data_IF_966619736372
#
_entry.id   IF_966619736372
#
_cell.length_a   1.000
_cell.length_b   1.000
_cell.length_c   1.000
_cell.angle_alpha   90.00
_cell.angle_beta   90.00
_cell.angle_gamma   90.00
#
_symmetry.space_group_name_H-M   'P 1'
#
loop_
_entity.id
_entity.type
_entity.pdbx_description
1 polymer ?
#
# COMPACT_ATOMS: atom_id res chain seq x y z
N UNK A 1 17.60 17.32 8.05
CA UNK A 1 16.87 17.23 9.41
C UNK A 1 15.88 15.97 9.84
N UNK A 2 16.30 15.69 11.14
CA UNK A 2 15.20 14.48 11.88
C UNK A 2 13.04 14.55 11.46
N UNK A 3 12.60 13.53 11.60
CA UNK A 3 11.53 13.59 11.45
C UNK A 3 10.84 14.52 12.70
N UNK A 4 11.25 14.27 13.67
CA UNK A 4 10.24 14.86 15.10
C UNK A 4 10.78 16.85 14.40
N UNK A 5 12.05 16.86 13.92
CA UNK A 5 12.14 18.44 13.77
C UNK A 5 11.37 19.19 12.57
N UNK A 6 10.99 18.07 11.84
CA UNK A 6 10.61 18.27 10.14
C UNK A 6 8.51 18.62 10.60
N UNK A 7 8.65 17.49 11.37
CA UNK A 7 6.80 17.61 12.16
C UNK A 7 6.34 18.84 12.92
N UNK A 8 7.69 19.30 13.79
CA UNK A 8 7.37 20.60 14.24
C UNK A 8 7.56 21.79 13.51
N UNK A 9 8.22 22.10 12.81
CA UNK A 9 8.51 23.16 11.35
C UNK A 9 6.99 23.20 10.75
N UNK A 10 6.34 22.12 10.39
CA UNK A 10 5.50 21.82 9.53
C UNK A 10 4.34 22.79 9.88
N UNK A 11 4.40 22.45 11.79
CA UNK A 11 3.32 22.70 12.88
C UNK A 11 3.35 24.19 12.78
N UNK A 12 4.30 24.69 13.08
CA UNK A 12 4.42 26.46 12.75
C UNK A 12 3.92 27.11 11.67
N UNK A 13 4.51 26.42 10.79
CA UNK A 13 3.96 27.11 9.28
C UNK A 13 2.72 26.92 9.33
N UNK A 14 1.67 25.87 10.04
CA UNK A 14 0.25 25.69 9.92
C UNK A 14 -0.33 27.04 10.75
N UNK A 15 0.22 27.10 11.54
CA UNK A 15 -0.08 27.99 12.50
C UNK A 15 -0.58 29.67 12.48
N UNK A 16 0.24 29.78 11.17
CA UNK A 16 0.14 31.33 10.72
C UNK A 16 -0.61 31.43 9.06
N UNK A 17 -0.91 30.16 8.82
CA UNK A 17 -1.47 29.46 7.32
C UNK A 17 -3.30 30.49 7.29
N UNK A 18 -3.08 30.94 6.06
CA UNK A 18 -4.29 31.09 5.49
C UNK A 18 -5.42 29.94 5.39
N UNK A 19 -6.29 30.10 5.11
CA UNK A 19 -7.43 29.14 4.66
C UNK A 19 -7.05 28.51 2.96
N UNK A 20 -6.66 29.76 2.78
CA UNK A 20 -6.24 29.35 0.92
C UNK A 20 -4.86 28.10 1.19
N UNK A 21 -4.46 28.49 1.92
CA UNK A 21 -2.80 27.39 2.19
C UNK A 21 -3.03 26.39 2.89
N UNK A 22 -4.32 26.36 4.16
CA UNK A 22 -4.51 25.27 4.40
C UNK A 22 -5.47 23.94 3.80
N UNK A 23 -6.16 24.96 2.47
CA UNK A 23 -6.85 23.75 2.04
C UNK A 23 -5.92 23.09 0.67
N UNK A 24 -4.81 24.14 0.37
CA UNK A 24 -3.59 23.52 -0.54
C UNK A 24 -3.16 22.26 -0.46
N UNK A 25 -2.48 22.64 1.55
CA UNK A 25 -1.69 21.89 2.12
C UNK A 25 -2.17 20.25 2.38
N UNK A 26 -3.75 20.20 2.70
CA UNK A 26 -4.80 19.65 2.84
C UNK A 26 -4.92 18.65 1.78
N UNK A 27 -5.20 19.52 0.62
CA UNK A 27 -5.61 18.35 -1.06
C UNK A 27 -3.93 17.74 -1.28
N UNK A 28 -3.34 18.79 -1.14
CA UNK A 28 -1.71 17.98 -1.39
C UNK A 28 -1.74 16.35 -0.48
N UNK A 29 -1.44 16.60 0.78
CA UNK A 29 -1.58 15.47 1.73
C UNK A 29 -2.43 14.81 1.92
N UNK A 30 -3.91 15.08 1.37
CA UNK A 30 -4.73 14.08 0.73
C UNK A 30 -4.45 13.21 -0.23
N UNK A 31 -4.06 13.69 -1.45
CA UNK A 31 -3.79 13.18 -3.23
C UNK A 31 -2.22 11.95 -2.50
N UNK A 32 -1.54 12.83 -1.16
CA UNK A 32 -0.11 11.51 -1.25
C UNK A 32 -1.05 10.22 -0.25
N UNK A 33 -1.45 10.63 0.05
CA UNK A 33 -2.21 9.70 1.05
C UNK A 33 -3.58 8.60 0.56
N UNK A 34 -3.95 9.33 -0.62
CA UNK A 34 -4.81 8.59 -1.01
C UNK A 34 -4.31 7.82 -2.00
N UNK A 35 -3.38 7.93 -2.53
CA UNK A 35 -2.18 7.33 -3.92
C UNK A 35 -2.08 6.29 -3.48
N UNK A 36 -2.42 5.69 -2.17
CA UNK A 36 -2.00 3.85 -1.86
C UNK A 36 -3.13 3.40 -2.19
N UNK A 37 -4.64 4.07 -2.70
CA UNK A 37 -5.54 3.16 -3.03
C UNK A 37 -5.80 3.08 -4.28
N UNK A 38 -5.05 3.38 -5.49
CA UNK A 38 -4.94 3.30 -6.82
C UNK A 38 -4.59 2.17 -6.84
N UNK A 39 -5.96 1.54 -8.07
CA UNK A 39 -6.25 0.19 -8.36
C UNK A 39 -5.62 -0.44 -8.88
N UNK A 40 -4.37 -1.17 -9.03
CA UNK A 40 -3.20 -1.77 -9.94
C UNK A 40 -3.61 -2.94 -10.69
N UNK A 41 -4.57 -3.58 -10.10
CA UNK A 41 -5.36 -4.94 -10.52
C UNK A 41 -6.41 -5.45 -10.06
N UNK A 42 -6.86 -6.74 -10.60
CA UNK A 42 -7.44 -7.53 -9.93
C UNK A 42 -7.46 -8.61 -9.60
N UNK A 43 -8.09 -9.37 -8.17
CA UNK A 43 -7.81 -10.62 -8.19
C UNK A 43 -8.40 -11.78 -8.99
N UNK A 44 -8.56 -13.02 -8.87
CA UNK A 44 -8.92 -13.95 -9.83
C UNK A 44 -10.50 -13.57 -9.59
N UNK A 45 -10.99 -13.56 -8.34
CA UNK A 45 -12.69 -13.05 -7.83
C UNK A 45 -12.63 -11.98 -8.36
N UNK A 46 -12.19 -11.23 -9.23
CA UNK A 46 -12.77 -10.14 -9.83
C UNK A 46 -12.60 -8.56 -8.68
N UNK A 47 -12.34 -8.94 -7.33
CA UNK A 47 -11.86 -7.78 -6.62
C UNK A 47 -11.02 -6.81 -6.77
N UNK A 48 -10.98 -5.38 -7.09
CA UNK A 48 -9.88 -4.62 -6.53
C UNK A 48 -8.75 -4.45 -5.80
N UNK A 49 -7.92 -4.63 -6.42
CA UNK A 49 -6.42 -4.48 -5.92
C UNK A 49 -5.14 -3.58 -5.91
N UNK A 50 -5.30 -2.81 -4.68
CA UNK A 50 -4.42 -1.79 -4.74
C UNK A 50 -2.91 -1.62 -4.31
N UNK A 51 -1.96 -0.65 -4.84
CA UNK A 51 -0.47 -0.73 -4.64
C UNK A 51 -0.31 -1.39 -3.13
N UNK A 52 -0.80 -1.07 -1.91
CA UNK A 52 -0.40 -1.39 -0.75
C UNK A 52 -0.72 -3.12 -0.73
N UNK A 53 -1.70 -3.27 -1.45
CA UNK A 53 -2.24 -5.29 -1.28
C UNK A 53 -1.86 -5.88 -1.97
N UNK A 54 -0.80 -5.15 -3.30
CA UNK A 54 0.14 -5.87 -4.07
C UNK A 54 1.41 -5.73 -2.96
N UNK A 55 1.95 -4.82 -2.93
CA UNK A 55 3.16 -5.28 -1.86
C UNK A 55 3.16 -5.92 -0.63
N UNK A 56 1.82 -5.75 -0.19
CA UNK A 56 1.23 -6.99 1.43
C UNK A 56 1.46 -8.39 1.11
N UNK A 57 0.43 -9.22 -0.54
CA UNK A 57 0.75 -10.15 -1.23
C UNK A 57 2.44 -10.26 -1.63
N UNK A 58 3.26 -9.79 -2.00
CA UNK A 58 4.10 -9.91 -2.79
C UNK A 58 5.54 -10.23 -1.13
N UNK A 59 5.30 -9.90 -0.37
CA UNK A 59 5.85 -9.88 0.92
C UNK A 59 5.45 -10.79 1.33
N UNK A 60 4.31 -11.45 2.23
CA UNK A 60 3.71 -12.69 2.27
C UNK A 60 4.36 -13.85 1.31
N UNK A 61 4.16 -13.63 -0.18
CA UNK A 61 4.37 -14.32 -0.99
C UNK A 61 5.89 -15.02 -0.88
N UNK A 62 6.76 -13.58 -0.49
CA UNK A 62 8.31 -14.46 -0.44
C UNK A 62 8.81 -14.69 0.95
N UNK A 63 7.89 -14.95 1.91
CA UNK A 63 7.83 -15.11 3.32
C UNK A 63 7.55 -16.61 3.11
N UNK A 64 6.48 -16.96 2.61
CA UNK A 64 5.90 -18.08 2.46
C UNK A 64 7.37 -19.39 1.59
N UNK A 65 7.50 -18.71 0.54
CA UNK A 65 8.80 -19.22 -0.42
C UNK A 65 9.82 -19.48 0.66
N UNK A 66 10.29 -18.81 1.53
CA UNK A 66 11.29 -18.92 2.62
C UNK A 66 10.97 -19.96 3.11
N UNK A 67 10.37 -20.06 4.10
CA UNK A 67 9.49 -21.05 4.55
C UNK A 67 9.15 -22.46 4.55
N UNK A 68 9.46 -22.84 2.56
CA UNK A 68 9.27 -23.95 1.91
C UNK A 68 7.68 -24.08 1.63
N UNK A 69 6.96 -23.31 2.31
CA UNK A 69 5.63 -22.95 2.39
C UNK A 69 5.27 -22.79 0.53
N UNK A 70 6.16 -23.82 -0.64
CA UNK A 70 5.24 -23.41 -1.83
C UNK A 70 5.87 -24.71 -2.62
N UNK A 71 4.55 -24.65 -3.82
CA UNK A 71 4.49 -26.19 -4.35
C UNK A 71 4.62 -25.83 -5.42
N UNK A 72 5.26 -26.72 -6.47
CA UNK A 72 5.40 -27.09 -7.82
C UNK A 72 4.33 -26.76 -8.09
N UNK A 73 4.15 -26.43 -9.95
CA UNK A 73 2.97 -26.47 -10.91
C UNK A 73 2.46 -27.90 -10.94
N UNK A 74 3.15 -28.69 -10.88
CA UNK A 74 2.73 -29.98 -10.78
C UNK A 74 1.95 -30.63 -9.56
N UNK A 75 2.49 -30.15 -8.71
CA UNK A 75 2.03 -30.66 -7.69
C UNK A 75 0.40 -29.92 -7.42
N UNK A 76 0.59 -28.77 -7.49
CA UNK A 76 -0.94 -27.91 -7.69
C UNK A 76 -1.50 -28.51 -8.95
N UNK A 77 -1.49 -28.95 -10.36
CA UNK A 77 -2.30 -29.44 -10.67
C UNK A 77 -2.62 -30.98 -9.98
N UNK A 78 -2.34 -31.93 -9.24
CA UNK A 78 -2.53 -32.61 -8.98
C UNK A 78 -3.43 -32.30 -7.62
N UNK A 79 -3.36 -31.36 -6.76
CA UNK A 79 -4.52 -31.12 -6.14
C UNK A 79 -5.45 -30.29 -6.42
N UNK A 80 -5.56 -30.42 -7.47
CA UNK A 80 -7.18 -29.59 -8.35
C UNK A 80 -7.59 -30.25 -8.82
N UNK A 81 -6.97 -32.03 -9.24
CA UNK A 81 -8.04 -32.88 -9.74
C UNK A 81 -8.44 -34.10 -8.47
N UNK A 82 -8.31 -33.62 -7.19
CA UNK A 82 -9.26 -33.92 -5.96
C UNK A 82 -9.94 -32.69 -5.25
N UNK A 83 -9.84 -31.92 -5.95
CA UNK A 83 -11.02 -30.66 -5.63
C UNK A 83 -12.33 -31.37 -6.10
#
# INVERSE_FOLDING_TARGET
MSNIQLRSEIGKLLTIADERLLAAVYSMMRSYLEHDQDIVGYTVDGKPLTKKDLLQLVEESRTAALQGKVIGADALLAEIETW
#
